data_IF_328868048261
#
_entry.id   IF_328868048261
#
_cell.length_a   1.000
_cell.length_b   1.000
_cell.length_c   1.000
_cell.angle_alpha   90.00
_cell.angle_beta   90.00
_cell.angle_gamma   90.00
#
_symmetry.space_group_name_H-M   'P 1'
#
loop_
_entity.id
_entity.type
_entity.pdbx_description
1 polymer ?
#
# COMPACT_ATOMS: atom_id res chain seq x y z
N UNK A 1 -18.77 6.01 -17.96
CA UNK A 1 -19.25 5.63 -16.39
C UNK A 1 -19.12 6.66 -15.59
N UNK A 2 -20.41 6.86 -14.96
CA UNK A 2 -20.53 8.15 -13.98
C UNK A 2 -20.63 7.60 -12.76
N UNK A 3 -19.90 7.94 -11.52
CA UNK A 3 -20.76 7.56 -9.97
C UNK A 3 -20.27 9.24 -9.45
N UNK A 4 -21.28 8.81 -8.72
CA UNK A 4 -21.37 10.35 -7.59
C UNK A 4 -21.95 9.86 -6.18
N UNK A 5 -20.93 10.30 -5.46
CA UNK A 5 -20.55 9.78 -3.98
C UNK A 5 -20.67 11.42 -3.31
N UNK A 6 -21.72 11.06 -1.99
CA UNK A 6 -21.65 12.53 -1.25
C UNK A 6 -21.64 12.00 -0.06
N UNK A 7 -21.52 13.14 0.57
CA UNK A 7 -21.17 13.14 2.36
C UNK A 7 -20.14 12.22 2.74
N UNK A 8 -20.56 11.05 3.75
CA UNK A 8 -19.84 10.02 4.45
C UNK A 8 -19.25 9.44 4.10
N UNK A 9 -19.82 8.68 2.66
CA UNK A 9 -19.62 7.85 1.99
C UNK A 9 -17.75 8.01 1.25
N UNK A 10 -17.97 9.61 0.92
CA UNK A 10 -16.65 10.02 0.29
C UNK A 10 -15.11 9.30 1.19
N UNK A 11 -15.41 9.83 2.35
CA UNK A 11 -14.60 8.58 3.31
C UNK A 11 -14.13 7.47 3.54
N UNK A 12 -15.29 6.56 3.36
CA UNK A 12 -15.52 5.68 3.34
C UNK A 12 -14.86 5.08 1.64
N UNK A 13 -14.66 5.48 0.66
CA UNK A 13 -14.07 5.53 -0.44
C UNK A 13 -12.67 5.70 -0.53
N UNK A 14 -12.35 6.60 0.05
CA UNK A 14 -10.85 6.83 0.04
C UNK A 14 -10.26 6.02 1.01
N UNK A 15 -10.99 5.44 2.43
CA UNK A 15 -10.11 4.72 3.47
C UNK A 15 -10.49 3.05 2.87
N UNK A 16 -11.09 2.66 1.60
CA UNK A 16 -11.17 1.29 0.95
C UNK A 16 -9.80 1.80 0.13
N UNK A 17 -9.92 2.98 -1.16
CA UNK A 17 -8.82 2.91 -1.59
C UNK A 17 -7.39 2.71 -0.76
N UNK A 18 -7.24 3.71 0.54
CA UNK A 18 -5.93 3.63 1.01
C UNK A 18 -5.74 1.92 2.08
N UNK A 19 -6.44 1.30 1.77
CA UNK A 19 -6.82 -0.09 2.19
C UNK A 19 -5.64 -1.02 1.10
N UNK A 20 -6.57 -1.22 0.08
CA UNK A 20 -5.76 -1.55 -1.61
C UNK A 20 -4.56 -1.14 -1.96
N UNK A 21 -3.79 -0.21 -1.10
CA UNK A 21 -2.72 0.50 -1.78
C UNK A 21 -1.80 -0.47 -0.93
N UNK A 22 -2.14 -1.02 0.77
CA UNK A 22 -1.25 -2.12 1.25
C UNK A 22 -1.40 -3.43 0.79
N UNK A 23 -1.74 -3.64 -0.20
CA UNK A 23 -1.57 -4.73 -1.26
C UNK A 23 -1.00 -4.79 -2.33
N UNK A 24 -1.43 -4.34 -3.32
CA UNK A 24 -0.91 -3.92 -4.29
C UNK A 24 -0.61 -2.40 -4.93
N UNK A 25 0.35 -2.49 -6.14
CA UNK A 25 0.23 -1.55 -6.17
C UNK A 25 -0.01 -0.66 -7.28
N UNK A 26 -1.05 -1.43 -8.33
CA UNK A 26 -2.33 -0.71 -9.28
C UNK A 26 -3.59 -1.20 -8.88
N UNK A 27 -4.16 -0.31 -8.93
CA UNK A 27 -6.42 -0.56 -9.23
C UNK A 27 -6.75 -1.06 -9.86
N UNK A 28 -7.53 -1.77 -9.77
CA UNK A 28 -8.41 -2.46 -10.84
C UNK A 28 -9.46 -1.88 -10.47
N UNK A 29 -10.44 -1.08 -11.87
CA UNK A 29 -11.50 -0.41 -11.83
C UNK A 29 -12.84 -1.08 -12.38
N UNK A 30 -13.72 -1.81 -12.30
CA UNK A 30 -14.86 -2.78 -12.92
C UNK A 30 -16.09 -1.82 -12.23
N UNK A 31 -16.93 -1.31 -13.50
CA UNK A 31 -18.03 -1.20 -12.88
C UNK A 31 -18.83 -2.12 -13.37
N UNK A 32 -19.67 -2.99 -12.55
CA UNK A 32 -20.89 -4.15 -12.52
C UNK A 32 -21.96 -3.55 -12.46
N UNK A 33 -22.80 -4.47 -12.93
CA UNK A 33 -24.47 -4.19 -12.53
C UNK A 33 -24.95 -3.99 -10.81
N UNK A 34 -23.96 -5.26 -10.53
CA UNK A 34 -24.49 -4.95 -8.59
C UNK A 34 -23.39 -4.19 -8.45
N UNK A 35 -22.55 -3.16 -8.51
CA UNK A 35 -21.28 -1.63 -8.15
C UNK A 35 -20.81 -1.54 -8.94
N UNK A 36 -19.43 -0.79 -7.97
CA UNK A 36 -18.57 -0.59 -8.43
C UNK A 36 -17.49 -1.75 -8.01
N UNK A 37 -17.00 -2.02 -8.38
CA UNK A 37 -15.72 -3.02 -8.14
C UNK A 37 -14.38 -2.50 -8.25
N UNK A 38 -13.77 -2.41 -6.80
CA UNK A 38 -12.26 -1.86 -6.70
C UNK A 38 -11.73 -2.84 -6.69
N UNK A 39 -10.49 -3.08 -7.23
CA UNK A 39 -9.45 -4.55 -7.04
C UNK A 39 -8.24 -4.09 -7.20
N UNK A 40 -7.27 -5.05 -5.97
CA UNK A 40 -5.88 -5.03 -5.97
C UNK A 40 -5.64 -6.17 -6.33
N UNK A 41 -4.20 -6.74 -6.28
CA UNK A 41 -3.30 -7.64 -6.23
C UNK A 41 -2.23 -7.61 -5.94
N UNK A 42 -1.13 -8.29 -5.54
CA UNK A 42 0.40 -7.76 -5.00
C UNK A 42 0.69 -8.37 -6.61
N UNK A 43 2.34 -8.30 -6.22
CA UNK A 43 3.12 -8.66 -7.25
C UNK A 43 3.06 -10.20 -7.72
N UNK A 44 3.10 -10.88 -6.29
CA UNK A 44 3.13 -12.57 -6.81
C UNK A 44 1.95 -12.96 -6.81
N UNK A 45 0.85 -12.13 -6.76
CA UNK A 45 -0.54 -12.82 -6.70
C UNK A 45 -0.87 -13.90 -6.16
N UNK A 46 -0.28 -13.69 -4.57
CA UNK A 46 -0.77 -14.36 -3.28
C UNK A 46 -1.72 -13.57 -2.87
N UNK A 47 -1.57 -12.49 -3.12
CA UNK A 47 -3.17 -11.39 -1.97
C UNK A 47 -4.10 -11.01 -3.41
N UNK A 48 -5.08 -10.85 -2.72
CA UNK A 48 -6.52 -10.13 -3.71
C UNK A 48 -7.11 -9.74 -2.76
N UNK A 49 -7.56 -8.56 -3.13
CA UNK A 49 -8.18 -7.50 -2.41
C UNK A 49 -9.70 -6.92 -3.90
N UNK A 50 -10.64 -6.49 -2.79
CA UNK A 50 -11.81 -5.89 -3.57
C UNK A 50 -12.50 -5.48 -2.50
N UNK A 51 -12.93 -4.15 -3.07
CA UNK A 51 -14.47 -3.51 -2.27
C UNK A 51 -15.20 -3.45 -3.29
N UNK A 52 -16.39 -4.03 -3.24
CA UNK A 52 -17.98 -4.21 -4.22
C UNK A 52 -18.74 -3.16 -3.57
N UNK A 53 -18.91 -1.66 -4.55
CA UNK A 53 -19.81 -0.73 -3.98
C UNK A 53 -21.55 -0.44 -4.39
N UNK A 54 -22.14 -1.13 -3.55
CA UNK A 54 -23.40 -1.12 -4.75
C UNK A 54 -23.90 -0.19 -4.95
N UNK A 55 -25.22 0.07 -6.03
CA UNK A 55 -25.50 1.08 -6.54
C UNK A 55 -25.77 2.25 -5.73
N UNK A 56 -26.38 1.91 -4.82
CA UNK A 56 -27.13 2.21 -3.54
C UNK A 56 -25.81 3.43 -2.41
N UNK A 57 -24.41 2.80 -2.69
CA UNK A 57 -23.68 3.65 -2.09
C UNK A 57 -23.18 4.82 -2.56
N UNK A 58 -23.65 4.74 -4.17
CA UNK A 58 -23.22 6.23 -4.92
C UNK A 58 -25.12 7.01 -4.68
N UNK A 59 -24.98 8.35 -4.53
CA UNK A 59 -26.06 9.29 -5.16
C UNK A 59 -26.51 9.31 -6.45
N UNK A 60 -25.49 9.06 -7.39
CA UNK A 60 -25.89 8.06 -8.90
C UNK A 60 -25.08 7.41 -9.15
N UNK A 61 -25.23 6.23 -9.83
CA UNK A 61 -24.52 5.28 -10.32
C UNK A 61 -24.93 5.20 -11.91
N UNK A 62 -24.44 5.32 -12.82
CA UNK A 62 -24.67 4.90 -14.39
C UNK A 62 -23.51 4.48 -15.03
N UNK A 63 -23.64 2.87 -15.86
CA UNK A 63 -22.42 2.45 -16.54
C UNK A 63 -23.17 2.62 -18.13
N UNK A 64 -22.07 3.16 -18.94
CA UNK A 64 -22.45 2.98 -20.20
C UNK A 64 -22.93 1.65 -20.88
N UNK A 65 -23.71 1.46 -21.70
CA UNK A 65 -24.67 0.11 -22.23
C UNK A 65 -23.80 -0.48 -22.84
N UNK A 66 -23.57 -1.57 -22.70
CA UNK A 66 -23.03 -2.76 -23.45
C UNK A 66 -21.82 -2.73 -23.23
N UNK A 67 -20.89 -2.08 -22.45
CA UNK A 67 -19.45 -2.37 -22.05
C UNK A 67 -18.92 -3.15 -20.67
N UNK A 68 -18.55 -4.17 -20.38
CA UNK A 68 -17.86 -4.30 -18.97
C UNK A 68 -16.12 -3.47 -19.77
N UNK A 69 -16.53 -2.48 -18.99
CA UNK A 69 -15.36 -1.64 -18.66
C UNK A 69 -14.72 -2.25 -17.73
N UNK A 70 -12.98 -1.64 -17.93
CA UNK A 70 -12.17 -2.71 -16.93
C UNK A 70 -11.17 -1.84 -17.42
N UNK A 71 -10.62 -0.71 -16.33
CA UNK A 71 -9.06 -0.31 -16.23
C UNK A 71 -8.50 -0.54 -14.98
N UNK A 72 -6.96 -0.78 -15.35
CA UNK A 72 -5.86 -0.66 -14.46
C UNK A 72 -5.11 0.73 -13.98
N UNK A 73 -4.77 1.19 -12.85
CA UNK A 73 -4.67 2.46 -12.56
C UNK A 73 -3.27 2.26 -11.17
N UNK A 74 -2.12 3.19 -11.63
CA UNK A 74 -1.14 3.07 -10.30
C UNK A 74 -2.34 3.72 -9.65
N UNK A 75 -2.37 2.87 -8.26
CA UNK A 75 -2.58 3.02 -6.85
C UNK A 75 -2.29 3.93 -6.22
N UNK A 76 -1.21 4.57 -6.34
CA UNK A 76 -0.56 5.96 -5.82
C UNK A 76 -1.55 7.24 -6.69
N UNK A 77 -1.49 6.83 -7.71
CA UNK A 77 -1.95 8.34 -8.08
C UNK A 77 -3.40 8.52 -7.85
N UNK A 78 -4.47 7.39 -7.60
CA UNK A 78 -5.79 7.06 -6.56
C UNK A 78 -5.40 7.86 -5.47
N UNK A 79 -4.36 7.41 -5.05
CA UNK A 79 -4.19 7.97 -3.41
C UNK A 79 -4.10 9.40 -3.26
N UNK A 80 -3.10 10.10 -4.28
CA UNK A 80 -2.91 11.04 -4.34
C UNK A 80 -3.93 12.36 -4.26
N UNK A 81 -4.99 12.08 -4.71
CA UNK A 81 -6.44 12.44 -4.64
C UNK A 81 -6.94 12.52 -3.60
N UNK A 82 -6.87 11.66 -2.80
CA UNK A 82 -7.32 11.28 -1.58
C UNK A 82 -6.41 11.10 -0.60
N UNK A 83 -5.49 12.42 -0.63
CA UNK A 83 -4.10 11.68 0.02
C UNK A 83 -4.48 12.34 1.92
N UNK A 84 -4.83 13.39 1.97
CA UNK A 84 -5.34 13.66 3.37
C UNK A 84 -6.84 13.13 3.82
N UNK A 85 -6.97 12.15 4.52
CA UNK A 85 -8.50 11.86 4.83
C UNK A 85 -9.42 12.97 5.77
N UNK A 86 -8.74 13.46 6.76
CA UNK A 86 -8.85 14.72 7.57
C UNK A 86 -9.17 16.06 6.94
N UNK A 87 -8.49 16.36 5.45
CA UNK A 87 -8.77 17.49 4.91
C UNK A 87 -10.35 17.19 4.25
N UNK A 88 -10.17 15.93 3.44
CA UNK A 88 -11.24 15.17 2.87
C UNK A 88 -12.45 15.54 3.23
N UNK A 89 -12.99 15.16 4.93
CA UNK A 89 -13.67 15.28 5.50
C UNK A 89 -14.42 16.53 5.81
N UNK A 90 -13.76 17.56 5.60
CA UNK A 90 -13.71 18.82 6.59
C UNK A 90 -14.59 20.02 4.89
N UNK A 91 -13.31 19.35 3.78
CA UNK A 91 -13.52 20.45 2.98
C UNK A 91 -14.69 19.83 1.86
N UNK A 92 -14.60 18.60 1.69
CA UNK A 92 -15.54 17.74 -0.14
C UNK A 92 -16.77 17.46 0.51
N UNK A 93 -17.60 17.95 -0.49
CA UNK A 93 -19.19 17.65 -0.08
C UNK A 93 -19.68 16.48 -0.89
N UNK A 94 -18.98 16.40 -2.27
CA UNK A 94 -19.45 15.61 -3.26
C UNK A 94 -18.14 15.08 -4.04
N UNK A 95 -17.83 13.49 -4.51
CA UNK A 95 -16.45 13.13 -5.05
C UNK A 95 -17.39 12.56 -6.27
N UNK A 96 -17.23 13.21 -7.55
CA UNK A 96 -17.71 12.42 -8.85
C UNK A 96 -16.69 12.10 -9.63
N UNK A 97 -17.06 10.67 -9.99
CA UNK A 97 -15.72 9.58 -10.78
C UNK A 97 -16.46 9.63 -12.62
N UNK A 98 -15.70 10.08 -12.82
CA UNK A 98 -15.94 10.14 -14.42
C UNK A 98 -15.08 9.36 -15.23
N UNK A 99 -15.52 8.52 -16.31
CA UNK A 99 -14.60 7.61 -17.01
C UNK A 99 -15.07 8.15 -18.51
N UNK A 100 -13.47 8.88 -19.10
CA UNK A 100 -13.90 9.01 -20.26
C UNK A 100 -13.12 7.99 -21.40
N UNK A 101 -13.53 7.23 -22.31
CA UNK A 101 -13.41 6.27 -23.17
C UNK A 101 -12.19 6.74 -24.34
N UNK A 102 -12.98 8.53 -25.10
CA UNK A 102 -12.16 8.86 -26.05
C UNK A 102 -10.82 9.57 -25.24
N UNK A 103 -10.40 9.84 -24.53
CA UNK A 103 -9.66 10.85 -23.88
C UNK A 103 -8.27 9.55 -22.96
N UNK A 104 -9.07 8.19 -22.51
CA UNK A 104 -8.22 7.50 -22.25
C UNK A 104 -8.02 7.68 -21.02
N UNK A 105 -9.02 8.91 -19.96
CA UNK A 105 -9.07 9.32 -18.43
C UNK A 105 -9.86 8.96 -17.96
N UNK A 106 -9.93 8.69 -16.41
CA UNK A 106 -10.82 8.42 -15.57
C UNK A 106 -10.16 9.81 -14.51
N UNK A 107 -11.46 10.76 -14.65
CA UNK A 107 -11.53 12.06 -13.31
C UNK A 107 -12.29 11.28 -12.56
N UNK A 108 -11.23 12.40 -11.20
CA UNK A 108 -12.02 12.94 -10.45
C UNK A 108 -12.64 14.18 -9.93
N UNK A 109 -13.10 14.38 -9.60
CA UNK A 109 -13.64 15.78 -9.87
C UNK A 109 -14.38 16.03 -7.95
N UNK A 110 -13.70 16.46 -7.41
CA UNK A 110 -13.94 16.86 -5.84
C UNK A 110 -14.55 17.80 -5.86
N UNK A 111 -16.10 18.58 -5.16
CA UNK A 111 -16.51 19.46 -4.90
C UNK A 111 -16.46 19.51 -3.45
N UNK A 112 -15.79 20.58 -3.24
CA UNK A 112 -15.43 20.97 -1.86
C UNK A 112 -16.05 22.33 -1.83
N UNK A 113 -16.93 22.58 -0.48
CA UNK A 113 -17.04 24.05 0.45
C UNK A 113 -16.47 24.95 -0.48
N UNK A 114 -17.45 25.86 -0.42
CA UNK A 114 -17.18 27.74 -1.23
C UNK A 114 -17.04 27.28 -2.64
N UNK A 115 -17.43 26.38 -3.28
CA UNK A 115 -17.67 26.45 -4.75
C UNK A 115 -16.26 26.13 -5.43
N UNK A 116 -15.42 25.41 -4.73
CA UNK A 116 -13.89 25.30 -4.82
C UNK A 116 -13.87 23.51 -5.96
N UNK A 117 -13.68 23.42 -6.87
CA UNK A 117 -13.80 22.10 -7.89
C UNK A 117 -12.09 21.84 -8.15
N UNK A 118 -11.78 20.69 -7.80
CA UNK A 118 -10.88 19.77 -7.77
C UNK A 118 -10.91 19.41 -8.51
N UNK A 119 -10.02 19.26 -9.90
CA UNK A 119 -10.41 18.31 -10.89
C UNK A 119 -8.61 17.45 -10.97
N UNK A 120 -8.83 16.00 -10.87
CA UNK A 120 -7.99 15.46 -11.00
C UNK A 120 -8.07 14.41 -12.52
N UNK A 121 -6.92 14.15 -12.86
CA UNK A 121 -7.20 13.52 -14.34
C UNK A 121 -6.25 12.16 -14.66
N UNK A 122 -6.40 11.29 -14.32
CA UNK A 122 -5.91 10.17 -14.24
C UNK A 122 -5.78 9.62 -15.78
N UNK A 123 -4.76 9.13 -16.42
CA UNK A 123 -4.40 8.10 -17.32
C UNK A 123 -4.44 6.65 -16.40
N UNK A 124 -5.83 6.09 -17.64
CA UNK A 124 -5.54 4.20 -17.44
C UNK A 124 -5.07 3.48 -18.46
N UNK A 125 -4.97 2.24 -17.89
CA UNK A 125 -4.12 1.21 -19.22
C UNK A 125 -5.87 0.25 -19.33
N UNK A 126 -6.25 0.00 -20.29
CA UNK A 126 -7.39 -1.46 -20.35
C UNK A 126 -6.42 -2.49 -20.01
N UNK A 127 -7.34 -3.67 -19.03
CA UNK A 127 -7.23 -4.38 -18.38
C UNK A 127 -8.06 -5.84 -19.22
N UNK A 128 -7.85 -7.04 -18.22
CA UNK A 128 -8.60 -7.92 -18.43
C UNK A 128 -9.18 -8.23 -17.13
N UNK A 129 -10.61 -8.74 -16.41
CA UNK A 129 -10.31 -8.75 -15.18
C UNK A 129 -9.60 -10.08 -14.34
N UNK A 130 -10.31 -9.39 -12.92
CA UNK A 130 -9.71 -9.63 -12.25
C UNK A 130 -10.65 -10.12 -10.94
N UNK A 131 -10.69 -11.49 -11.05
CA UNK A 131 -11.68 -12.43 -10.15
C UNK A 131 -10.55 -13.23 -9.56
N UNK A 132 -11.05 -13.43 -8.17
CA UNK A 132 -10.61 -14.76 -7.53
C UNK A 132 -12.00 -15.28 -6.76
N UNK A 133 -12.40 -16.51 -7.18
CA UNK A 133 -12.98 -16.72 -6.87
C UNK A 133 -12.63 -17.84 -5.67
N UNK A 134 -13.41 -17.54 -4.85
CA UNK A 134 -13.09 -18.38 -3.31
C UNK A 134 -14.89 -18.30 -2.87
N UNK A 135 -14.77 -19.70 -2.10
CA UNK A 135 -16.14 -20.06 -1.25
C UNK A 135 -16.33 -20.01 -0.10
N UNK A 136 -16.99 -19.13 0.93
CA UNK A 136 -16.92 -18.70 2.00
C UNK A 136 -17.47 -19.58 3.15
N UNK A 137 -18.08 -20.06 2.22
CA UNK A 137 -19.40 -21.87 2.91
C UNK A 137 -18.58 -23.00 2.81
N UNK A 138 -17.20 -22.82 2.42
CA UNK A 138 -16.90 -24.26 2.26
C UNK A 138 -15.57 -24.11 3.29
N UNK A 139 -15.33 -23.14 4.03
CA UNK A 139 -14.50 -23.30 5.03
C UNK A 139 -15.03 -23.60 6.55
N UNK A 140 -13.78 -24.14 6.66
CA UNK A 140 -13.98 -25.21 7.99
C UNK A 140 -14.20 -24.38 9.16
N UNK A 141 -13.15 -23.77 9.18
CA UNK A 141 -13.20 -22.74 10.78
C UNK A 141 -13.91 -21.13 10.12
N UNK A 142 -14.45 -20.47 10.95
CA UNK A 142 -15.21 -19.13 10.86
C UNK A 142 -14.51 -18.56 11.95
N UNK A 143 -14.39 -16.94 12.21
CA UNK A 143 -14.69 -16.29 13.52
C UNK A 143 -14.93 -14.60 12.66
N UNK A 144 -16.14 -14.59 13.52
CA UNK A 144 -16.20 -12.85 13.43
C UNK A 144 -15.77 -12.02 14.80
N UNK A 145 -15.25 -10.67 14.56
CA UNK A 145 -14.69 -10.25 15.74
C UNK A 145 -14.87 -8.50 15.45
N UNK A 146 -15.29 -7.95 16.64
CA UNK A 146 -14.69 -6.15 16.32
C UNK A 146 -13.93 -6.08 15.92
N UNK A 147 -13.64 -5.18 15.13
CA UNK A 147 -12.00 -4.55 14.71
C UNK A 147 -11.30 -4.33 15.31
N UNK A 148 -11.49 -4.03 16.94
CA UNK A 148 -10.90 -3.27 17.80
C UNK A 148 -10.13 -4.87 18.48
N UNK A 149 -10.56 -5.51 18.51
CA UNK A 149 -9.76 -6.80 19.29
C UNK A 149 -8.66 -6.92 18.51
N UNK A 150 -9.04 -7.33 17.06
CA UNK A 150 -7.97 -8.04 16.16
C UNK A 150 -6.76 -6.35 15.83
N UNK A 151 -6.92 -5.16 15.98
CA UNK A 151 -6.17 -3.89 16.19
C UNK A 151 -5.20 -4.77 16.70
N UNK A 152 -6.07 -4.19 18.22
CA UNK A 152 -5.15 -4.47 19.87
C UNK A 152 -4.11 -5.58 19.88
N UNK A 153 -4.89 -6.74 18.98
CA UNK A 153 -3.92 -8.00 18.79
C UNK A 153 -2.60 -7.99 17.94
N UNK A 154 -3.19 -7.46 17.09
CA UNK A 154 -1.77 -7.15 15.86
C UNK A 154 -0.73 -5.42 15.90
N UNK A 155 -1.43 -5.10 16.62
CA UNK A 155 -0.53 -3.84 17.08
C UNK A 155 0.47 -3.87 17.98
N UNK A 156 0.56 -5.35 18.96
CA UNK A 156 1.60 -5.72 19.61
C UNK A 156 2.96 -6.27 19.00
N UNK A 157 2.56 -6.54 17.52
CA UNK A 157 3.60 -7.02 16.62
C UNK A 157 4.62 -6.03 16.24
N UNK A 158 5.99 -5.88 15.92
CA UNK A 158 7.06 -5.16 15.06
C UNK A 158 5.87 -4.70 13.85
N UNK A 159 6.08 -3.28 13.27
CA UNK A 159 5.48 -2.72 12.33
C UNK A 159 6.67 -3.40 10.94
N UNK A 160 7.57 -3.87 11.13
CA UNK A 160 8.24 -4.30 10.09
C UNK A 160 8.12 -5.95 10.22
N UNK A 161 6.89 -6.35 10.39
CA UNK A 161 6.57 -8.07 10.61
C UNK A 161 6.35 -8.37 9.79
N UNK A 162 6.26 -9.20 8.76
CA UNK A 162 5.60 -9.54 7.39
C UNK A 162 5.25 -10.89 7.52
N UNK A 163 5.14 -11.94 8.40
CA UNK A 163 3.86 -12.55 8.33
C UNK A 163 3.73 -13.28 10.12
N UNK A 164 2.48 -13.76 9.79
CA UNK A 164 1.98 -14.21 11.38
C UNK A 164 1.39 -15.26 10.93
N UNK A 165 1.43 -16.39 12.12
CA UNK A 165 0.65 -17.89 12.66
C UNK A 165 -0.45 -17.92 13.30
N UNK A 166 -1.52 -18.09 12.71
CA UNK A 166 -2.44 -18.26 13.47
C UNK A 166 -2.99 -19.73 13.67
N UNK A 167 -2.98 -19.48 14.99
CA UNK A 167 -3.37 -21.35 15.94
C UNK A 167 -4.78 -21.64 15.77
N UNK A 168 -5.57 -22.27 16.20
CA UNK A 168 -7.43 -21.73 16.15
C UNK A 168 -7.42 -23.54 17.46
N UNK A 169 -8.28 -23.47 18.52
CA UNK A 169 -8.47 -24.64 19.03
C UNK A 169 -10.19 -24.06 19.47
N UNK A 170 -10.86 -25.24 19.85
CA UNK A 170 -12.33 -24.81 20.56
C UNK A 170 -12.65 -23.98 21.12
N UNK A 171 -12.11 -23.87 22.11
CA UNK A 171 -12.22 -22.46 22.62
C UNK A 171 -11.24 -21.25 22.49
N UNK A 172 -10.06 -21.26 22.21
CA UNK A 172 -8.98 -20.00 21.77
C UNK A 172 -8.52 -20.02 20.52
N UNK A 173 -8.15 -18.91 20.42
CA UNK A 173 -6.98 -18.37 19.15
C UNK A 173 -5.77 -18.14 19.68
N UNK A 174 -4.83 -18.36 19.10
CA UNK A 174 -3.46 -17.77 19.17
C UNK A 174 -2.60 -17.23 18.38
N UNK A 175 -2.00 -16.15 18.68
CA UNK A 175 -1.32 -14.72 17.22
C UNK A 175 -0.24 -15.13 17.11
N UNK A 176 1.15 -15.55 16.73
CA UNK A 176 2.45 -15.77 17.36
C UNK A 176 3.11 -15.22 15.73
N UNK A 177 3.96 -14.68 15.47
CA UNK A 177 5.21 -14.03 15.05
C UNK A 177 5.32 -15.38 13.75
N UNK A 178 5.91 -15.55 12.85
CA UNK A 178 6.50 -16.76 12.02
C UNK A 178 8.23 -15.82 11.74
N UNK A 179 8.66 -17.09 12.18
CA UNK A 179 10.32 -16.95 11.98
C UNK A 179 10.63 -18.36 11.36
N UNK A 180 11.15 -17.68 9.78
CA UNK A 180 11.26 -18.59 8.64
C UNK A 180 12.65 -19.89 9.01
N UNK A 181 13.75 -19.22 9.62
CA UNK A 181 14.88 -19.64 10.13
C UNK A 181 15.12 -20.30 11.30
N UNK A 182 15.22 -21.28 11.60
CA UNK A 182 15.10 -22.44 13.04
C UNK A 182 16.42 -21.76 13.62
N UNK A 183 17.69 -21.57 12.59
CA UNK A 183 18.72 -20.76 13.66
C UNK A 183 18.48 -19.22 14.00
N UNK A 184 18.12 -18.43 13.55
CA UNK A 184 17.57 -16.81 13.97
C UNK A 184 16.27 -17.37 15.09
N UNK A 185 15.76 -18.30 14.67
CA UNK A 185 14.51 -18.23 16.34
C UNK A 185 14.83 -18.39 17.41
N UNK A 186 15.86 -18.70 18.06
CA UNK A 186 16.92 -18.66 19.42
C UNK A 186 16.56 -17.19 19.84
N UNK A 187 17.22 -16.73 19.00
CA UNK A 187 17.87 -15.30 18.97
C UNK A 187 16.57 -14.37 18.80
N UNK A 188 15.79 -14.41 17.77
CA UNK A 188 14.16 -13.43 17.73
C UNK A 188 13.27 -13.70 18.55
N UNK A 189 13.22 -12.22 19.23
CA UNK A 189 11.70 -12.00 20.44
C UNK A 189 10.25 -12.92 19.18
N UNK A 190 10.03 -13.70 20.10
CA UNK A 190 9.09 -14.45 19.82
C UNK A 190 7.46 -13.98 20.63
N UNK A 191 6.74 -13.51 19.95
CA UNK A 191 5.17 -12.70 20.45
C UNK A 191 4.27 -13.41 20.59
N UNK A 192 3.65 -13.90 21.30
CA UNK A 192 2.09 -14.89 21.46
C UNK A 192 1.26 -14.05 21.74
N UNK A 193 -0.02 -13.55 21.04
CA UNK A 193 -1.22 -13.20 21.82
C UNK A 193 -2.46 -14.52 21.57
N UNK A 194 -3.18 -14.68 23.08
CA UNK A 194 -4.02 -15.48 23.13
C UNK A 194 -4.99 -14.89 23.63
N UNK A 195 -6.17 -15.68 22.27
CA UNK A 195 -7.58 -14.97 22.25
C UNK A 195 -8.56 -15.74 22.81
N UNK A 196 -9.35 -15.11 23.94
CA UNK A 196 -10.47 -16.59 24.26
C UNK A 196 -11.81 -16.38 23.12
N UNK A 197 -12.61 -17.31 23.18
CA UNK A 197 -13.63 -17.70 22.37
C UNK A 197 -14.39 -16.42 22.93
N UNK A 198 -15.05 -15.83 23.46
CA UNK A 198 -16.00 -15.03 24.29
C UNK A 198 -15.48 -13.75 23.70
N UNK A 199 -14.38 -13.21 23.23
CA UNK A 199 -13.62 -12.08 22.57
C UNK A 199 -14.08 -11.85 21.25
N UNK A 200 -14.78 -12.88 21.10
CA UNK A 200 -15.32 -12.72 19.35
C UNK A 200 -17.25 -13.15 19.18
N UNK A 201 -17.31 -12.35 18.53
CA UNK A 201 -19.02 -12.22 18.14
C UNK A 201 -19.42 -13.59 17.65
N UNK A 202 -18.63 -13.91 16.67
CA UNK A 202 -18.90 -15.62 16.34
C UNK A 202 -17.63 -16.16 16.33
N UNK A 203 -17.29 -17.04 16.93
CA UNK A 203 -16.02 -18.41 17.05
C UNK A 203 -16.74 -19.70 16.39
N UNK A 204 -16.22 -20.04 15.22
CA UNK A 204 -16.37 -21.64 14.84
C UNK A 204 -15.30 -22.12 14.21
N UNK A 205 -14.60 -23.30 14.92
CA UNK A 205 -13.68 -24.37 14.51
C UNK A 205 -14.34 -25.75 14.75
N UNK A 206 -13.81 -25.99 13.38
CA UNK A 206 -14.40 -27.58 13.03
C UNK A 206 -13.07 -28.79 13.23
N UNK A 207 -11.69 -27.75 12.92
CA UNK A 207 -10.90 -28.33 12.57
C UNK A 207 -9.65 -27.97 13.42
N UNK A 208 -9.10 -28.32 14.27
CA UNK A 208 -7.62 -27.17 15.02
C UNK A 208 -6.66 -27.41 14.18
N UNK A 209 -6.27 -26.37 13.72
CA UNK A 209 -5.28 -25.94 12.95
C UNK A 209 -4.54 -25.23 13.21
N UNK A 210 -3.56 -24.19 11.81
CA UNK A 210 -2.03 -23.40 12.55
C UNK A 210 -2.11 -22.77 10.87
N UNK A 211 -2.63 -21.91 10.27
CA UNK A 211 -2.38 -21.02 8.78
C UNK A 211 -1.13 -19.62 9.07
N UNK A 212 -0.18 -19.99 8.22
CA UNK A 212 0.48 -18.60 8.43
C UNK A 212 0.40 -17.70 7.08
N UNK A 213 0.09 -16.45 7.40
CA UNK A 213 -0.03 -15.25 6.30
C UNK A 213 0.58 -13.98 6.63
N UNK A 214 0.29 -13.36 5.44
CA UNK A 214 1.13 -11.77 5.57
C UNK A 214 0.32 -11.18 6.53
N UNK A 215 0.61 -10.48 7.68
CA UNK A 215 0.33 -9.66 8.70
C UNK A 215 0.21 -8.20 8.24
N UNK A 216 1.39 -7.46 7.05
CA UNK A 216 1.13 -6.47 6.31
C UNK A 216 0.03 -6.21 5.54
N UNK A 217 -0.68 -7.45 5.27
CA UNK A 217 -2.19 -7.26 4.04
C UNK A 217 -3.31 -6.84 5.08
N UNK A 218 -3.36 -8.08 6.19
CA UNK A 218 -3.82 -8.00 7.21
C UNK A 218 -4.33 -7.07 7.89
N UNK A 219 -2.80 -5.91 8.13
CA UNK A 219 -3.36 -4.96 8.14
C UNK A 219 -3.79 -3.73 8.12
N UNK A 220 -3.47 -4.23 6.49
CA UNK A 220 -4.28 -3.03 5.62
C UNK A 220 -5.67 -3.80 6.02
N UNK A 221 -6.30 -4.24 5.89
CA UNK A 221 -8.34 -4.51 5.98
C UNK A 221 -8.28 -3.88 7.20
N UNK A 222 -7.58 -4.33 8.29
CA UNK A 222 -7.94 -3.61 9.24
C UNK A 222 -8.07 -1.97 10.05
N UNK A 223 -7.20 -1.05 8.77
CA UNK A 223 -7.17 -0.40 9.03
C UNK A 223 -8.32 0.12 8.33
N UNK A 224 -9.03 -0.40 7.54
CA UNK A 224 -10.58 0.32 6.81
C UNK A 224 -11.64 -0.23 8.14
N UNK A 225 -11.72 -1.32 8.61
CA UNK A 225 -12.51 -1.95 9.54
C UNK A 225 -12.76 -1.06 10.45
N UNK A 226 -11.81 -1.12 11.15
CA UNK A 226 -11.45 -0.30 12.61
C UNK A 226 -12.03 1.10 12.32
N UNK A 227 -11.89 1.94 11.09
CA UNK A 227 -12.20 3.21 10.83
C UNK A 227 -13.63 3.81 10.40
N UNK A 228 -14.52 2.10 9.99
CA UNK A 228 -15.99 2.13 9.65
C UNK A 228 -16.83 1.19 10.39
N UNK A 229 -15.80 1.18 11.86
CA UNK A 229 -16.63 0.00 12.96
C UNK A 229 -17.08 -1.00 12.75
N UNK A 230 -16.63 -1.58 11.59
CA UNK A 230 -17.34 -2.67 10.93
C UNK A 230 -16.68 -4.33 11.72
N UNK A 231 -17.34 -5.05 11.64
CA UNK A 231 -16.86 -6.32 12.34
C UNK A 231 -16.18 -7.36 11.04
N UNK A 232 -15.26 -8.09 11.70
CA UNK A 232 -14.09 -8.52 10.59
C UNK A 232 -14.58 -10.17 10.32
N UNK A 233 -15.34 -10.68 9.45
CA UNK A 233 -15.26 -12.14 9.47
C UNK A 233 -13.82 -12.78 8.89
N UNK A 234 -13.16 -13.71 9.40
CA UNK A 234 -12.03 -15.05 8.85
C UNK A 234 -12.75 -15.91 8.48
N UNK A 235 -12.23 -16.36 7.52
CA UNK A 235 -12.68 -17.79 6.99
C UNK A 235 -11.25 -18.35 6.36
N UNK A 236 -10.88 -19.73 6.84
CA UNK A 236 -9.70 -20.72 6.38
C UNK A 236 -9.99 -22.06 6.81
N UNK A 237 -9.17 -22.87 6.18
CA UNK A 237 -9.23 -24.33 6.43
C UNK A 237 -7.67 -24.86 6.87
N UNK A 238 -7.10 -25.67 5.67
CA UNK A 238 -5.95 -26.35 6.02
C UNK A 238 -4.59 -25.06 5.35
N UNK A 239 -3.72 -25.28 5.72
CA UNK A 239 -2.31 -24.63 5.35
C UNK A 239 -2.29 -25.03 3.89
N UNK A 240 -1.55 -23.74 3.50
CA UNK A 240 -1.63 -23.82 1.84
C UNK A 240 -3.33 -23.39 1.37
N UNK A 241 -4.32 -24.02 2.04
CA UNK A 241 -5.63 -23.40 1.28
C UNK A 241 -5.77 -21.61 1.96
N UNK A 242 -6.33 -20.73 0.56
CA UNK A 242 -6.25 -19.43 1.32
C UNK A 242 -7.09 -18.94 2.51
N UNK A 243 -6.76 -17.92 3.21
CA UNK A 243 -7.30 -17.33 4.36
C UNK A 243 -8.14 -16.17 3.83
N UNK A 244 -9.34 -15.98 3.55
CA UNK A 244 -10.43 -15.36 3.23
C UNK A 244 -11.18 -14.61 4.41
N UNK A 245 -10.88 -13.22 4.34
CA UNK A 245 -11.14 -12.04 4.85
C UNK A 245 -12.06 -11.08 4.53
N UNK A 246 -13.56 -11.07 5.58
CA UNK A 246 -14.23 -10.05 4.93
C UNK A 246 -14.98 -8.84 6.18
N UNK A 247 -15.46 -7.96 5.25
CA UNK A 247 -16.09 -6.60 6.08
C UNK A 247 -17.61 -6.96 5.42
N UNK A 248 -18.41 -6.32 5.48
CA UNK A 248 -19.92 -6.22 5.04
C UNK A 248 -20.65 -5.47 5.65
N UNK A 249 -21.11 -4.65 4.89
CA UNK A 249 -22.15 -3.64 5.38
C UNK A 249 -23.08 -3.44 4.11
N UNK A 250 -24.51 -2.90 4.55
CA UNK A 250 -25.63 -3.01 3.34
C UNK A 250 -25.31 -2.40 1.91
N UNK A 251 -24.33 -1.35 2.08
CA UNK A 251 -24.01 -0.99 0.42
C UNK A 251 -22.53 -1.21 0.21
N UNK A 252 -21.26 -2.23 1.00
CA UNK A 252 -20.58 -2.43 0.99
C UNK A 252 -19.95 -4.14 1.56
N UNK A 253 -18.97 -4.29 0.49
CA UNK A 253 -18.22 -5.56 0.76
C UNK A 253 -17.03 -5.60 0.65
N UNK A 254 -16.35 -6.12 1.69
CA UNK A 254 -14.91 -6.34 1.14
C UNK A 254 -14.52 -7.71 1.54
N UNK A 255 -13.40 -8.10 0.46
CA UNK A 255 -13.06 -9.45 0.30
C UNK A 255 -11.14 -9.28 0.18
N UNK A 256 -10.90 -10.08 1.04
CA UNK A 256 -9.18 -10.29 1.22
C UNK A 256 -8.98 -11.48 0.96
N UNK A 257 -8.15 -11.38 0.29
CA UNK A 257 -7.99 -13.77 0.25
C UNK A 257 -6.51 -13.37 -0.15
N UNK A 258 -5.73 -14.03 1.38
CA UNK A 258 -4.63 -13.86 1.38
C UNK A 258 -4.19 -15.81 1.07
N UNK A 259 -3.16 -15.87 0.16
CA UNK A 259 -2.55 -17.26 0.50
C UNK A 259 -1.95 -17.51 2.03
N UNK A 260 -2.10 -19.07 2.21
CA UNK A 260 -0.95 -19.35 3.46
C UNK A 260 0.20 -20.24 3.12
N UNK A 261 0.95 -20.10 3.67
CA UNK A 261 2.55 -21.46 3.74
C UNK A 261 1.52 -22.27 3.92
N UNK A 262 2.63 -23.68 3.11
CA UNK A 262 2.07 -24.97 3.04
C UNK A 262 3.19 -25.53 3.92
N UNK A 263 2.46 -26.77 4.97
CA UNK A 263 3.39 -27.37 5.88
C UNK A 263 4.26 -28.73 5.20
N UNK A 264 4.44 -28.37 3.80
CA UNK A 264 5.06 -29.50 2.74
C UNK A 264 6.36 -29.63 3.06
N UNK A 265 7.01 -30.49 3.46
CA UNK A 265 8.45 -30.84 3.67
C UNK A 265 9.68 -31.46 2.89
N UNK A 266 8.29 -31.59 1.69
CA UNK A 266 9.02 -32.38 0.47
C UNK A 266 9.63 -31.62 -0.84
N UNK A 267 9.65 -29.74 -0.38
CA UNK A 267 10.13 -28.98 -1.37
C UNK A 267 11.54 -28.15 -0.67
N UNK A 268 12.28 -29.19 -1.73
CA UNK A 268 13.90 -29.04 -1.42
C UNK A 268 13.76 -27.03 -1.31
N UNK A 269 14.32 -26.75 0.10
CA UNK A 269 14.31 -25.61 0.04
C UNK A 269 16.26 -25.56 -0.60
N UNK A 270 15.69 -24.29 -1.67
CA UNK A 270 17.17 -24.25 -2.65
C UNK A 270 18.41 -23.56 -1.37
N UNK A 271 19.07 -24.44 -1.19
CA UNK A 271 20.11 -24.12 -0.55
C UNK A 271 21.05 -23.51 -1.55
N UNK A 272 21.68 -22.85 -2.12
CA UNK A 272 23.06 -22.34 -2.92
C UNK A 272 24.01 -22.37 -2.36
N UNK A 273 24.38 -23.51 -1.59
CA UNK A 273 25.85 -23.91 -0.81
C UNK A 273 26.49 -24.50 -1.97
N UNK A 274 27.56 -23.79 -2.76
CA UNK A 274 28.23 -24.86 -3.76
C UNK A 274 28.77 -26.10 -2.71
N UNK A 275 29.15 -27.47 -3.20
CA UNK A 275 29.91 -28.45 -3.27
C UNK A 275 30.23 -29.23 -4.27
N UNK A 276 31.26 -29.56 -4.49
CA UNK A 276 32.02 -29.99 -5.96
C UNK A 276 31.22 -31.22 -6.14
N UNK A 277 31.06 -31.46 -7.61
CA UNK A 277 30.70 -32.65 -8.37
C UNK A 277 31.61 -32.66 -9.26
N UNK A 278 32.57 -33.63 -9.95
CA UNK A 278 33.46 -33.64 -10.85
C UNK A 278 32.60 -33.67 -12.50
N UNK A 279 33.58 -33.28 -13.38
CA UNK A 279 33.08 -32.57 -14.61
C UNK A 279 32.99 -34.08 -15.42
N UNK A 280 31.93 -33.93 -16.55
CA UNK A 280 31.77 -35.09 -17.40
C UNK A 280 32.58 -34.44 -18.68
N UNK A 281 33.34 -35.24 -19.54
CA UNK A 281 33.99 -35.08 -20.63
C UNK A 281 33.19 -34.42 -22.04
N UNK A 282 33.80 -34.23 -22.62
CA UNK A 282 33.57 -33.04 -23.82
C UNK A 282 33.28 -34.29 -25.16
N UNK A 283 32.33 -34.05 -25.84
CA UNK A 283 32.60 -34.78 -27.13
C UNK A 283 33.30 -34.00 -28.02
N UNK A 284 34.63 -34.35 -28.89
CA UNK A 284 35.15 -34.57 -30.19
C UNK A 284 34.58 -33.86 -31.25
N UNK A 285 34.83 -32.64 -31.36
CA UNK A 285 34.34 -31.81 -32.66
C UNK A 285 36.24 -31.74 -33.14
N UNK A 286 36.51 -32.35 -33.75
CA UNK A 286 37.74 -32.48 -34.75
C UNK A 286 37.39 -31.85 -36.22
N UNK A 287 37.83 -30.70 -36.25
CA UNK A 287 37.92 -29.80 -38.13
C UNK A 287 38.76 -28.82 -37.66
N UNK A 288 39.89 -28.66 -37.57
CA UNK A 288 41.13 -27.77 -38.28
C UNK A 288 40.71 -26.32 -38.19
N UNK A 289 41.80 -25.95 -37.14
CA UNK A 289 43.28 -25.21 -37.16
C UNK A 289 43.14 -23.95 -38.19
N UNK A 290 43.57 -22.79 -37.94
CA UNK A 290 44.62 -21.78 -38.12
C UNK A 290 44.06 -20.54 -38.69
N UNK A 291 43.87 -19.22 -38.16
CA UNK A 291 45.05 -18.09 -38.54
C UNK A 291 45.48 -17.47 -37.71
N UNK A 292 46.68 -16.54 -37.25
CA UNK A 292 47.21 -15.75 -36.06
C UNK A 292 46.18 -14.87 -35.89
N UNK A 293 46.13 -14.08 -35.07
CA UNK A 293 45.69 -13.02 -34.12
C UNK A 293 46.84 -11.98 -34.05
N UNK A 294 47.02 -10.67 -35.19
CA UNK A 294 48.07 -9.60 -34.50
C UNK A 294 47.08 -8.56 -34.36
N UNK A 295 47.64 -8.29 -33.08
CA UNK A 295 47.17 -6.51 -32.34
C UNK A 295 47.30 -6.11 -33.34
N UNK A 296 46.84 -4.95 -33.33
CA UNK A 296 46.91 -3.60 -32.91
C UNK A 296 46.26 -2.76 -32.63
N UNK A 297 45.60 -1.74 -31.68
CA UNK A 297 44.82 -0.39 -31.59
C UNK A 297 45.20 0.61 -32.23
N UNK A 298 43.99 1.78 -32.81
CA UNK A 298 43.99 3.09 -32.36
C UNK A 298 43.21 3.50 -32.83
N UNK A 299 42.78 4.54 -31.87
CA UNK A 299 43.30 5.95 -32.00
C UNK A 299 43.03 7.07 -32.92
N UNK A 300 42.07 7.82 -32.67
CA UNK A 300 41.83 9.05 -33.47
C UNK A 300 42.49 10.55 -33.55
N UNK A 301 43.35 10.65 -34.61
CA UNK A 301 43.44 11.79 -34.64
C UNK A 301 43.57 12.78 -36.23
N UNK A 302 43.12 13.91 -36.32
CA UNK A 302 43.27 14.85 -37.22
C UNK A 302 43.52 14.82 -38.51
N UNK A 303 42.82 15.31 -39.43
CA UNK A 303 42.84 16.15 -40.59
C UNK A 303 44.08 15.85 -41.91
N UNK A 304 43.47 16.24 -43.02
CA UNK A 304 43.67 17.17 -43.98
C UNK A 304 43.02 16.25 -45.70
N UNK A 305 42.73 17.15 -46.52
CA UNK A 305 41.77 17.02 -47.95
C UNK A 305 42.66 17.12 -48.64
N UNK A 306 42.50 16.77 -49.70
CA UNK A 306 41.20 17.29 -50.86
C UNK A 306 40.73 16.92 -52.16
N UNK A 307 39.50 16.73 -52.77
CA UNK A 307 39.46 16.09 -54.59
C UNK A 307 39.10 15.24 -54.47
N UNK A 308 38.91 14.25 -55.43
CA UNK A 308 37.87 15.33 -56.65
C UNK A 308 37.21 14.55 -57.46
N UNK A 309 35.84 14.84 -58.33
CA UNK A 309 35.11 14.20 -59.45
C UNK A 309 33.88 13.71 -59.21
N UNK A 310 32.61 14.35 -59.71
CA UNK A 310 31.22 13.48 -60.08
C UNK A 310 30.32 14.93 -60.21
N UNK A 311 29.90 14.99 -61.30
CA UNK A 311 29.18 16.52 -62.03
C UNK A 311 27.99 16.09 -62.15
N UNK A 312 26.24 17.06 -61.51
CA UNK A 312 25.97 17.88 -62.95
C UNK A 312 24.71 18.48 -62.40
N UNK A 313 25.12 19.34 -63.10
CA UNK A 313 23.69 21.15 -62.76
C UNK A 313 22.95 21.53 -63.22
N UNK A 314 22.20 22.55 -63.13
CA UNK A 314 21.44 23.45 -63.74
C UNK A 314 20.15 24.57 -62.20
N UNK A 315 20.23 25.70 -62.50
CA UNK A 315 20.49 26.91 -62.62
C UNK A 315 19.45 28.03 -62.00
N UNK A 316 19.82 28.80 -61.22
CA UNK A 316 19.60 30.22 -62.10
C UNK A 316 20.00 31.32 -61.05
N UNK A 317 21.18 32.55 -60.95
CA UNK A 317 21.03 34.13 -61.00
C UNK A 317 20.89 34.56 -59.56
N UNK A 318 22.06 34.67 -59.22
CA UNK A 318 23.14 36.14 -58.78
C UNK A 318 22.08 37.08 -58.19
N UNK A 319 22.45 38.64 -57.87
CA UNK A 319 23.51 38.75 -56.42
C UNK A 319 23.22 39.97 -55.92
N UNK A 320 23.80 39.75 -54.78
CA UNK A 320 24.91 41.24 -54.16
C UNK A 320 23.78 41.79 -52.98
N UNK A 321 24.79 42.66 -51.80
CA UNK A 321 25.57 42.82 -51.56
C UNK A 321 25.70 43.74 -50.12
N UNK A 322 26.17 43.48 -49.05
CA UNK A 322 27.15 44.11 -48.16
C UNK A 322 26.27 45.33 -47.16
N UNK A 323 26.73 44.84 -45.90
CA UNK A 323 27.27 46.03 -45.02
C UNK A 323 26.18 47.07 -43.95
N UNK A 324 26.40 47.16 -43.12
CA UNK A 324 25.74 47.62 -41.92
C UNK A 324 26.13 49.34 -41.90
N UNK A 325 25.93 50.38 -41.50
CA UNK A 325 25.98 50.51 -40.07
C UNK A 325 24.89 51.80 -38.97
N UNK A 326 24.53 50.98 -37.58
CA UNK A 326 24.31 52.08 -36.72
C UNK A 326 23.22 53.45 -36.91
N UNK A 327 22.37 53.06 -36.16
CA UNK A 327 22.11 54.09 -34.81
C UNK A 327 20.81 53.78 -34.08
N UNK A 328 21.21 53.98 -32.72
CA UNK A 328 20.17 54.81 -31.53
C UNK A 328 18.77 54.61 -30.94
N UNK A 329 18.93 54.11 -29.81
CA UNK A 329 18.34 54.93 -28.32
C UNK A 329 16.87 54.40 -27.99
N UNK A 330 17.39 53.50 -26.55
CA UNK A 330 16.60 53.82 -25.34
C UNK A 330 15.18 53.15 -24.97
N UNK A 331 15.07 52.17 -24.16
CA UNK A 331 14.58 52.46 -22.80
C UNK A 331 14.49 51.09 -21.78
N UNK A 332 15.31 51.14 -20.50
CA UNK A 332 15.05 50.33 -19.48
C UNK A 332 14.03 49.81 -18.51
N UNK A 333 13.76 48.62 -17.88
CA UNK A 333 13.60 48.48 -16.99
C UNK A 333 13.42 46.83 -16.58
N UNK A 334 14.43 46.28 -15.68
CA UNK A 334 14.40 45.35 -14.40
C UNK A 334 13.74 44.52 -13.45
N UNK A 335 14.29 43.75 -14.03
CA UNK A 335 14.12 42.42 -13.27
C UNK A 335 15.11 41.70 -12.37
N UNK A 336 15.19 41.60 -11.13
CA UNK A 336 15.99 41.34 -9.92
C UNK A 336 16.14 39.86 -9.61
N UNK A 337 17.11 39.16 -9.66
CA UNK A 337 17.85 37.88 -9.37
C UNK A 337 18.97 38.04 -8.71
N UNK A 338 18.81 37.66 -7.23
CA UNK A 338 19.91 37.73 -6.27
C UNK A 338 20.20 35.77 -6.04
N UNK A 339 21.07 35.94 -6.28
CA UNK A 339 21.70 34.51 -6.01
C UNK A 339 23.08 34.73 -4.67
N UNK A 340 23.26 34.20 -3.60
CA UNK A 340 24.56 34.09 -3.08
C UNK A 340 25.02 32.65 -2.63
N UNK A 341 26.21 32.21 -3.02
CA UNK A 341 26.70 31.54 -2.48
C UNK A 341 27.99 32.38 -2.00
N UNK A 342 28.90 31.82 -0.72
CA UNK A 342 30.15 30.84 -0.66
C UNK A 342 30.22 31.04 1.00
N UNK A 343 31.31 30.19 1.81
CA UNK A 343 32.34 29.67 1.87
C UNK A 343 32.86 28.73 3.18
N UNK A 344 33.38 28.01 2.84
CA UNK A 344 34.32 27.12 3.21
C UNK A 344 35.30 27.25 4.64
N UNK A 345 35.37 26.56 5.44
CA UNK A 345 36.83 27.01 6.32
C UNK A 345 36.51 26.24 7.58
N UNK A 346 37.01 24.23 7.65
CA UNK A 346 37.71 23.57 8.62
C UNK A 346 37.31 23.68 10.08
N UNK A 347 37.20 22.05 10.62
CA UNK A 347 38.08 21.65 11.81
C UNK A 347 37.10 21.26 12.69
N UNK A 348 37.23 20.03 13.19
CA UNK A 348 36.60 19.49 14.47
C UNK A 348 37.57 18.88 15.31
N UNK A 349 37.10 18.09 16.72
CA UNK A 349 36.35 18.70 17.77
C UNK A 349 37.31 18.49 19.21
N UNK A 350 36.62 18.27 20.52
CA UNK A 350 36.22 17.09 21.26
C UNK A 350 35.27 17.67 22.03
N UNK A 351 34.06 16.75 22.36
CA UNK A 351 33.39 16.25 23.68
C UNK A 351 32.85 17.19 24.85
N UNK A 352 30.87 16.81 24.66
CA UNK A 352 30.17 16.33 26.06
C UNK A 352 29.16 16.66 25.68
N UNK A 353 28.18 15.36 25.83
CA UNK A 353 27.41 15.07 26.69
C UNK A 353 25.44 16.18 26.80
N UNK A 354 24.35 15.53 25.90
CA UNK A 354 23.60 16.04 25.93
C UNK A 354 22.66 14.88 27.01
N UNK A 355 22.08 15.54 28.05
CA UNK A 355 21.18 15.02 28.95
C UNK A 355 19.66 15.65 28.56
N UNK A 356 19.25 14.22 28.34
CA UNK A 356 17.44 14.03 28.47
C UNK A 356 16.75 15.05 29.17
N UNK A 357 16.42 15.48 28.85
CA UNK A 357 15.34 16.62 29.96
C UNK A 357 13.71 15.75 30.05
N UNK A 358 13.00 15.02 30.76
CA UNK A 358 11.94 14.61 31.38
C UNK A 358 11.69 15.64 31.43
N UNK A 359 9.99 15.74 30.76
CA UNK A 359 8.66 16.82 31.18
C UNK A 359 7.64 15.86 31.85
N UNK A 360 7.78 15.34 33.21
CA UNK A 360 6.33 15.56 33.79
C UNK A 360 5.68 16.35 34.02
N UNK A 361 4.38 16.32 33.57
CA UNK A 361 3.01 17.11 33.43
C UNK A 361 2.22 17.21 34.78
N UNK A 362 2.46 17.97 36.31
CA UNK A 362 1.32 18.05 36.96
C UNK A 362 0.05 18.13 36.84
N UNK A 363 -0.72 17.58 37.17
CA UNK A 363 -2.49 18.00 37.59
C UNK A 363 -2.64 19.47 38.43
N UNK A 364 -3.31 20.33 38.18
CA UNK A 364 -3.40 21.62 39.01
C UNK A 364 -4.97 20.77 39.93
N UNK A 365 -4.79 21.81 40.80
CA UNK A 365 -5.77 21.85 42.04
C UNK A 365 -7.37 22.45 41.75
N UNK A 366 -7.96 21.98 42.31
CA UNK A 366 -9.47 22.17 42.43
C UNK A 366 -9.90 23.10 43.29
N UNK A 367 -10.80 24.77 43.24
CA UNK A 367 -11.12 25.49 44.65
C UNK A 367 -12.10 24.86 45.41
N UNK A 368 -11.98 24.98 46.96
CA UNK A 368 -13.32 24.58 47.24
C UNK A 368 -14.00 25.80 47.71
N UNK A 369 -15.49 25.92 48.10
CA UNK A 369 -16.68 26.55 48.81
C UNK A 369 -16.88 25.38 49.70
N UNK A 370 -17.19 26.32 50.79
CA UNK A 370 -17.58 25.52 52.38
C UNK A 370 -18.91 25.57 52.23
N UNK A 371 -19.78 25.12 52.95
CA UNK A 371 -21.29 25.07 53.69
C UNK A 371 -21.54 23.76 54.49
N UNK A 372 -21.23 23.60 55.46
CA UNK A 372 -21.37 22.54 56.32
C UNK A 372 -22.69 22.39 56.69
N UNK A 373 -23.57 21.64 57.99
CA UNK A 373 -23.42 20.20 58.07
C UNK A 373 -25.03 19.57 58.18
N UNK A 374 -25.07 18.20 58.00
CA UNK A 374 -25.86 17.35 58.88
C UNK A 374 -25.04 15.82 59.18
N UNK A 375 -25.03 15.73 60.36
CA UNK A 375 -24.89 14.53 61.17
C UNK A 375 -25.36 13.49 60.74
N UNK A 376 -24.97 12.13 60.74
CA UNK A 376 -24.93 10.43 60.85
C UNK A 376 -23.75 10.03 61.14
N UNK A 377 -23.49 9.30 62.57
CA UNK A 377 -21.82 8.10 62.32
C UNK A 377 -22.70 7.29 62.15
N UNK A 378 -22.11 6.48 61.90
CA UNK A 378 -21.83 4.71 62.45
C UNK A 378 -20.55 4.43 61.44
N UNK A 379 -19.48 3.75 62.08
CA UNK A 379 -18.40 2.85 61.32
C UNK A 379 -18.25 1.82 62.56
N UNK A 380 -18.24 0.71 62.01
CA UNK A 380 -17.08 -0.37 62.60
C UNK A 380 -16.92 -1.62 61.16
N UNK A 381 -15.30 -1.08 61.08
CA UNK A 381 -15.08 -2.40 60.53
C UNK A 381 -14.30 -3.50 61.61
N UNK A 382 -14.07 -4.83 61.10
CA UNK A 382 -13.70 -5.62 61.90
C UNK A 382 -12.84 -6.52 61.02
N UNK A 383 -11.35 -6.39 61.30
CA UNK A 383 -10.39 -7.26 60.70
C UNK A 383 -10.11 -8.46 61.63
N UNK A 384 -10.02 -9.35 61.30
CA UNK A 384 -9.31 -11.03 61.67
C UNK A 384 -8.54 -11.84 61.05
N UNK A 385 -7.44 -11.60 60.58
CA UNK A 385 -6.41 -12.65 60.67
C UNK A 385 -6.46 -14.01 61.58
N UNK A 386 -6.32 -15.50 61.35
CA UNK A 386 -5.71 -15.99 61.94
C UNK A 386 -5.94 -17.69 61.66
N UNK A 387 -5.23 -18.32 61.18
CA UNK A 387 -4.42 -19.58 60.92
C UNK A 387 -5.63 -20.96 60.66
N UNK A 388 -4.96 -21.75 59.83
CA UNK A 388 -5.14 -23.40 59.78
C UNK A 388 -3.53 -23.27 58.48
#
# INVERSE_FOLDING_TARGET
>A
MQCVVTGGNVKVLAKAIHSLSRIGDELYVEPQEDGLALRSVNSSRSAYACFLFAPLFFSRYSIPDGRNFRCKIAIKSVQSVFRSLATLEKTVEKCHIELNEQKDRLTFTLHCKHGLLKTHNLSYQDSESLQAVFNKDTCTNEFRAQPRVLVDTVAHFPPSLEEVTVTVSDERMWVRNHVEDETERSKAMLTELCLASDEFDHFVVKTPNSVTFCLKEFRGLLVFAESSNLPVSMYFDEPGSPVVLSVTDGVLEGNFVLATLSDDPSLPKNKSKGAHAPPSPPPDDFMNDDMDSYLITMDTSVASGPSTAGPSASTLTDPCTSKLPEANHRTRTHSEEEEEEMEDGSERPPNKKFRSLFFGSVFPPSPKISTQPVTTQEVLASDSEDES
#
